data_IF_043845674724
#
_entry.id   IF_043845674724
#
_cell.length_a   1.000
_cell.length_b   1.000
_cell.length_c   1.000
_cell.angle_alpha   90.00
_cell.angle_beta   90.00
_cell.angle_gamma   90.00
#
_symmetry.space_group_name_H-M   'P 1'
#
loop_
_entity.id
_entity.type
_entity.pdbx_description
1 polymer ?
#
# COMPACT_ATOMS: atom_id res chain seq x y z
N UNK A 1 -8.37 -19.36 3.36
CA UNK A 1 -9.23 -19.19 2.75
C UNK A 1 -8.86 -18.09 0.93
N UNK A 2 -9.07 -18.93 0.33
CA UNK A 2 -8.95 -17.90 -1.34
C UNK A 2 -9.89 -16.71 -1.80
N UNK A 3 -9.12 -15.98 -1.25
CA UNK A 3 -9.61 -14.42 -1.94
C UNK A 3 -10.17 -14.89 -3.38
N UNK A 4 -11.48 -14.76 -3.87
CA UNK A 4 -11.90 -14.69 -5.35
C UNK A 4 -11.12 -13.23 -5.70
N UNK A 5 -10.62 -13.20 -5.79
CA UNK A 5 -9.50 -11.46 -5.82
C UNK A 5 -9.74 -11.24 -7.35
N UNK A 6 -10.24 -11.78 -8.43
CA UNK A 6 -10.26 -11.33 -9.54
C UNK A 6 -10.83 -10.23 -10.45
N UNK A 7 -11.49 -9.19 -9.37
CA UNK A 7 -12.34 -8.39 -8.83
C UNK A 7 -11.88 -6.93 -8.77
N UNK A 8 -11.08 -6.91 -8.14
CA UNK A 8 -10.08 -5.84 -7.52
C UNK A 8 -8.77 -5.51 -7.95
N UNK A 9 -8.03 -5.34 -8.63
CA UNK A 9 -6.91 -4.74 -9.55
C UNK A 9 -6.81 -3.48 -8.65
N UNK A 10 -6.32 -2.68 -8.15
CA UNK A 10 -5.95 -1.44 -7.95
C UNK A 10 -4.92 -1.24 -8.81
N UNK A 11 -5.35 -0.37 -9.99
CA UNK A 11 -4.13 0.28 -10.53
C UNK A 11 -4.07 1.68 -11.13
N UNK A 12 -3.03 1.82 -10.97
CA UNK A 12 -2.99 3.68 -11.27
C UNK A 12 -2.68 4.02 -12.77
N UNK A 13 -3.38 4.42 -13.43
CA UNK A 13 -3.72 3.75 -15.16
C UNK A 13 -3.03 4.99 -15.35
N UNK A 14 -2.57 6.37 -15.46
CA UNK A 14 -1.49 6.78 -15.57
C UNK A 14 -0.47 7.03 -15.95
N UNK A 15 0.23 6.34 -14.25
CA UNK A 15 1.50 5.63 -14.42
C UNK A 15 1.72 4.90 -15.04
N UNK A 16 1.10 3.73 -15.41
CA UNK A 16 0.87 2.57 -16.80
C UNK A 16 1.05 3.44 -17.66
N UNK A 17 0.44 4.47 -18.09
CA UNK A 17 0.24 4.71 -19.72
C UNK A 17 1.25 5.62 -19.89
N UNK A 18 2.29 6.40 -18.97
CA UNK A 18 2.81 7.27 -19.21
C UNK A 18 4.27 7.17 -18.40
N UNK A 19 4.89 5.87 -18.50
CA UNK A 19 5.92 5.50 -17.83
C UNK A 19 6.47 4.79 -18.83
N UNK A 20 7.84 4.54 -18.77
CA UNK A 20 8.72 3.52 -19.90
C UNK A 20 9.15 2.29 -18.77
N UNK A 21 9.20 1.39 -19.92
CA UNK A 21 9.29 0.08 -19.62
C UNK A 21 8.25 -0.31 -18.56
N UNK A 22 7.72 -0.34 -17.73
CA UNK A 22 6.49 -0.61 -16.92
C UNK A 22 6.35 -2.02 -16.93
N UNK A 23 6.85 -2.96 -15.33
CA UNK A 23 5.95 -4.46 -15.29
C UNK A 23 5.74 -4.33 -14.28
N UNK A 24 4.83 -4.69 -14.34
CA UNK A 24 4.38 -5.38 -13.00
C UNK A 24 4.40 -7.51 -12.87
N UNK A 25 4.25 -8.14 -11.37
CA UNK A 25 4.41 -9.09 -10.80
C UNK A 25 3.09 -9.15 -10.19
N UNK A 26 2.02 -9.62 -9.82
CA UNK A 26 0.70 -10.13 -9.36
C UNK A 26 0.85 -10.65 -8.38
N UNK A 27 0.88 -10.78 -6.75
CA UNK A 27 1.10 -11.35 -5.82
C UNK A 27 -0.07 -12.02 -5.06
N UNK A 28 -0.94 -11.25 -4.81
CA UNK A 28 -2.20 -11.21 -3.79
C UNK A 28 -2.19 -12.55 -2.55
N UNK A 29 -0.39 -11.96 -1.90
CA UNK A 29 -0.65 -12.39 -0.57
C UNK A 29 0.14 -11.40 0.31
N UNK A 30 -0.07 -10.98 1.71
CA UNK A 30 0.34 -10.61 3.00
C UNK A 30 -0.25 -9.11 2.95
N UNK A 31 -1.40 -9.09 1.81
CA UNK A 31 -2.07 -7.72 2.00
C UNK A 31 -1.09 -7.26 0.51
N UNK A 32 -0.72 -7.71 -0.17
CA UNK A 32 -0.01 -6.92 -1.21
C UNK A 32 -0.35 -7.53 -2.44
N UNK A 33 -0.50 -6.13 -3.47
CA UNK A 33 -1.31 -6.52 -4.63
C UNK A 33 -0.75 -6.92 -5.77
N UNK A 34 0.61 -6.41 -5.97
CA UNK A 34 1.34 -6.57 -6.82
C UNK A 34 2.93 -5.85 -6.75
N UNK A 35 3.72 -6.35 -6.87
CA UNK A 35 5.28 -5.65 -7.06
C UNK A 35 4.95 -4.60 -8.44
N UNK A 36 5.45 -3.90 -8.65
CA UNK A 36 5.92 -2.64 -10.64
C UNK A 36 7.09 -2.31 -10.30
N UNK A 37 7.41 -2.23 -11.29
CA UNK A 37 8.86 -1.41 -11.70
C UNK A 37 8.60 -0.17 -12.58
N UNK A 38 9.41 0.45 -13.09
CA UNK A 38 9.37 1.25 -14.11
C UNK A 38 10.34 2.60 -14.38
N UNK A 39 10.41 2.67 -15.58
CA UNK A 39 11.87 4.33 -15.51
C UNK A 39 10.86 5.39 -16.31
N UNK A 40 11.44 6.82 -15.91
CA UNK A 40 11.39 8.00 -16.12
C UNK A 40 13.19 8.49 -16.91
N UNK A 41 13.12 8.90 -18.19
CA UNK A 41 14.14 10.13 -18.74
C UNK A 41 14.06 11.41 -18.53
N UNK A 42 12.71 11.56 -18.14
CA UNK A 42 12.43 13.39 -17.95
C UNK A 42 11.61 13.27 -16.86
N UNK A 43 11.72 14.27 -16.11
CA UNK A 43 10.95 14.89 -15.04
C UNK A 43 9.73 14.68 -15.79
N UNK A 44 8.71 14.48 -15.03
CA UNK A 44 7.12 14.64 -15.38
C UNK A 44 5.78 14.64 -14.43
N UNK A 45 4.91 15.22 -14.28
CA UNK A 45 3.69 15.24 -13.77
C UNK A 45 2.84 14.00 -14.49
N UNK A 46 2.35 12.93 -12.90
CA UNK A 46 1.53 12.14 -13.24
C UNK A 46 0.73 12.16 -12.60
N UNK A 47 -0.81 12.41 -13.20
CA UNK A 47 -1.82 12.08 -12.44
C UNK A 47 -2.42 11.00 -11.70
N UNK A 48 -2.29 10.96 -10.37
CA UNK A 48 -2.40 9.83 -9.30
C UNK A 48 -3.89 9.94 -8.73
N UNK A 49 -4.44 8.67 -8.86
CA UNK A 49 -5.89 8.70 -8.62
C UNK A 49 -6.51 8.28 -7.36
N UNK A 50 -7.43 8.42 -6.88
CA UNK A 50 -8.06 8.09 -5.65
C UNK A 50 -8.03 5.94 -5.36
N UNK A 51 -7.89 5.38 -4.24
CA UNK A 51 -7.53 3.73 -4.91
C UNK A 51 -7.73 3.48 -3.45
N UNK A 52 -7.62 3.92 -2.73
CA UNK A 52 -7.37 3.60 -1.12
C UNK A 52 -6.05 2.20 -1.07
N UNK A 53 -5.05 2.54 -1.96
CA UNK A 53 -4.05 1.82 -1.76
C UNK A 53 -2.87 2.62 -0.99
N UNK A 54 -1.69 1.66 -0.20
CA UNK A 54 -0.48 2.22 0.08
C UNK A 54 0.57 1.89 -0.96
N UNK A 55 0.92 2.59 -1.17
CA UNK A 55 2.57 1.72 -1.85
C UNK A 55 3.90 2.18 -0.74
N UNK A 56 4.68 1.06 -0.38
CA UNK A 56 6.30 1.58 -0.66
C UNK A 56 7.13 1.57 -1.75
N UNK A 57 7.56 2.74 -2.32
CA UNK A 57 7.77 3.20 -3.36
C UNK A 57 9.78 3.43 -3.37
N UNK A 58 10.09 2.75 -3.98
CA UNK A 58 11.63 2.91 -3.80
C UNK A 58 12.27 3.61 -5.21
N UNK A 59 12.78 4.40 -4.40
CA UNK A 59 13.70 5.48 -6.47
C UNK A 59 14.99 5.54 -6.48
N UNK A 60 15.26 4.90 -7.68
CA UNK A 60 16.83 4.42 -7.68
C UNK A 60 17.29 5.69 -8.27
N UNK A 61 18.66 6.31 -8.48
CA UNK A 61 19.47 7.26 -8.51
C UNK A 61 21.02 7.12 -9.09
N UNK A 62 21.47 7.90 -9.34
CA UNK A 62 22.95 8.03 -9.68
C UNK A 62 23.69 8.26 -8.17
N UNK A 63 22.61 9.34 -7.24
CA UNK A 63 23.58 9.21 -5.72
C UNK A 63 22.76 8.58 -4.65
N UNK A 64 22.21 7.17 -5.10
CA UNK A 64 22.08 6.43 -3.65
C UNK A 64 19.85 5.98 -4.46
N UNK A 65 19.18 5.84 -3.05
CA UNK A 65 18.45 5.41 -3.25
C UNK A 65 17.42 6.20 -2.08
N UNK A 66 16.11 6.44 -2.33
CA UNK A 66 15.38 6.99 -1.71
C UNK A 66 14.15 5.54 -1.42
N UNK A 67 13.60 5.71 -0.15
CA UNK A 67 12.41 4.79 -0.09
C UNK A 67 11.26 6.12 0.69
N UNK A 68 10.22 5.04 0.14
CA UNK A 68 8.83 6.64 0.94
C UNK A 68 7.71 5.09 0.83
N UNK A 69 6.95 4.92 1.87
CA UNK A 69 5.53 4.95 1.92
C UNK A 69 4.66 6.25 1.29
N UNK A 70 4.01 5.81 0.59
CA UNK A 70 2.71 6.83 -0.26
C UNK A 70 1.25 6.31 0.06
N UNK A 71 0.22 7.02 0.33
CA UNK A 71 -0.96 6.74 0.84
C UNK A 71 -1.68 7.09 -0.28
N UNK A 72 -3.12 6.87 -0.56
CA UNK A 72 -4.05 7.54 -1.19
C UNK A 72 -4.15 8.73 -1.55
N UNK A 73 -4.49 9.47 -3.05
CA UNK A 73 -5.08 10.51 -2.14
C UNK A 73 -6.64 10.72 -2.22
N UNK A 74 -7.18 11.89 -1.64
CA UNK A 74 -8.61 12.11 -1.39
C UNK A 74 -9.14 11.98 -3.13
N UNK A 75 -8.72 13.02 -3.61
CA UNK A 75 -9.06 13.09 -5.12
C UNK A 75 -7.89 13.06 -6.06
N UNK A 76 -8.11 13.00 -7.11
CA UNK A 76 -6.61 13.04 -8.35
C UNK A 76 -5.68 14.68 -8.22
N UNK A 77 -4.80 14.19 -8.59
CA UNK A 77 -3.80 15.24 -7.82
C UNK A 77 -2.58 15.02 -9.46
N UNK A 78 -1.99 15.99 -9.57
CA UNK A 78 -1.04 15.89 -10.10
C UNK A 78 0.34 15.41 -9.53
N UNK A 79 1.54 14.71 -9.50
CA UNK A 79 1.91 13.94 -9.14
C UNK A 79 3.63 14.55 -9.74
N UNK A 80 4.78 15.21 -9.00
CA UNK A 80 5.98 15.24 -10.13
C UNK A 80 6.92 14.23 -9.88
N UNK A 81 7.39 13.07 -10.36
CA UNK A 81 8.22 12.12 -10.79
C UNK A 81 9.56 12.44 -11.23
N UNK A 82 10.57 11.97 -10.63
CA UNK A 82 11.91 12.68 -10.91
C UNK A 82 12.40 12.10 -12.45
N UNK A 83 13.24 12.72 -13.71
CA UNK A 83 13.49 12.09 -14.74
C UNK A 83 15.28 11.08 -13.93
N UNK A 84 15.71 10.86 -14.87
CA UNK A 84 16.63 9.70 -14.92
C UNK A 84 17.25 8.89 -13.56
N UNK A 85 15.39 8.45 -13.21
CA UNK A 85 14.95 7.05 -12.19
C UNK A 85 14.47 6.22 -12.17
N UNK A 86 14.76 5.23 -11.98
CA UNK A 86 14.10 3.77 -12.08
C UNK A 86 13.41 3.76 -10.76
N UNK A 87 12.34 3.51 -10.62
CA UNK A 87 11.13 2.92 -9.34
C UNK A 87 11.13 1.37 -9.16
N UNK A 88 11.10 0.58 -8.16
CA UNK A 88 10.44 -0.18 -7.73
C UNK A 88 9.21 -0.22 -6.66
N UNK A 89 7.82 -0.36 -6.85
CA UNK A 89 6.67 -0.16 -6.24
C UNK A 89 6.47 -1.19 -5.72
N UNK A 90 5.86 -1.82 -4.26
CA UNK A 90 4.81 -2.50 -3.79
C UNK A 90 3.93 -2.06 -3.34
N UNK A 91 2.65 -2.08 -3.90
CA UNK A 91 1.50 -2.10 -3.86
C UNK A 91 0.60 -2.78 -3.09
N UNK A 92 0.21 -2.16 -1.96
CA UNK A 92 -1.30 -2.83 -1.34
C UNK A 92 -2.14 -2.87 -1.13
N UNK A 93 -2.94 -4.12 -0.98
CA UNK A 93 -4.67 -4.16 -1.42
C UNK A 93 -5.60 -2.84 -0.86
N UNK A 94 -6.35 -2.34 -1.17
CA UNK A 94 -7.38 -1.40 -0.54
C UNK A 94 -7.57 -1.23 0.71
N UNK A 95 -6.96 -0.40 1.19
CA UNK A 95 -7.30 -0.79 2.59
C UNK A 95 -6.38 -1.06 3.64
N UNK A 96 -5.61 -1.63 3.12
CA UNK A 96 -4.60 -2.32 4.23
C UNK A 96 -3.14 -1.84 4.63
N UNK A 97 -3.00 -1.50 5.70
CA UNK A 97 -1.92 -0.95 6.06
C UNK A 97 -0.35 -1.98 5.79
N UNK A 98 0.31 -1.43 5.48
CA UNK A 98 1.87 -2.33 5.62
C UNK A 98 2.47 -2.75 6.61
N UNK A 99 2.63 -3.62 7.30
CA UNK A 99 3.02 -4.19 8.45
C UNK A 99 5.20 -3.16 9.04
N UNK A 100 4.75 -2.84 10.13
CA UNK A 100 6.49 -3.18 10.31
C UNK A 100 6.16 -0.70 10.47
N UNK A 101 5.09 -0.36 9.91
CA UNK A 101 5.13 0.95 10.19
C UNK A 101 4.37 1.86 11.02
N UNK A 102 4.97 2.74 11.83
CA UNK A 102 5.06 3.18 13.00
C UNK A 102 3.85 4.02 12.47
N UNK A 103 2.79 4.70 11.64
CA UNK A 103 1.91 5.37 11.11
C UNK A 103 0.49 5.15 11.28
N UNK A 104 -0.85 5.47 10.77
CA UNK A 104 -2.33 5.16 10.65
C UNK A 104 -2.14 5.02 9.23
N UNK A 105 -2.89 4.52 8.45
CA UNK A 105 -3.71 4.85 6.95
C UNK A 105 -4.12 6.16 7.25
N UNK A 106 -4.55 6.71 7.93
CA UNK A 106 -5.25 8.31 8.25
C UNK A 106 -4.14 9.44 8.38
N UNK A 107 -3.06 9.16 8.78
CA UNK A 107 -1.15 9.53 8.21
C UNK A 107 -1.15 9.87 7.39
N UNK A 108 -1.71 8.67 6.67
CA UNK A 108 -0.70 8.74 5.00
C UNK A 108 -1.78 9.38 3.83
N UNK A 109 -2.92 9.36 4.37
CA UNK A 109 -3.81 10.21 3.42
C UNK A 109 -3.16 11.40 2.35
N UNK A 110 -3.48 11.40 1.30
CA UNK A 110 -2.69 12.77 1.27
C UNK A 110 -1.05 12.89 1.22
N UNK A 111 -0.40 12.03 1.61
CA UNK A 111 1.39 12.37 2.56
C UNK A 111 2.14 10.97 1.77
N UNK A 112 3.10 11.49 1.84
CA UNK A 112 4.43 10.39 1.58
C UNK A 112 5.46 10.88 2.60
N UNK A 113 6.10 9.68 3.04
CA UNK A 113 6.85 9.99 4.42
C UNK A 113 8.44 8.90 3.81
N UNK A 114 9.63 9.37 3.97
CA UNK A 114 10.53 8.37 3.78
C UNK A 114 10.42 7.47 5.27
N UNK A 115 10.97 5.65 4.36
CA UNK A 115 10.28 4.74 4.98
C UNK A 115 11.43 4.72 6.59
N UNK A 116 12.54 5.08 5.91
CA UNK A 116 13.32 5.27 6.98
C UNK A 116 12.54 5.92 8.39
N UNK A 117 12.23 6.78 8.77
CA UNK A 117 11.22 7.49 9.13
C UNK A 117 10.60 7.04 10.01
N UNK A 118 9.71 6.01 9.33
CA UNK A 118 8.16 5.14 10.40
C UNK A 118 8.73 3.87 10.15
N UNK A 119 9.26 3.03 9.15
CA UNK A 119 9.93 1.95 9.65
C UNK A 119 10.10 1.00 10.69
N UNK A 120 9.86 0.26 11.20
CA UNK A 120 10.10 -0.25 12.87
C UNK A 120 11.03 -1.37 12.34
N UNK A 121 11.92 -0.94 11.75
CA UNK A 121 13.36 -1.68 11.55
C UNK A 121 14.62 -1.60 12.35
N UNK A 122 14.91 -1.99 13.32
CA UNK A 122 15.59 -1.55 14.29
C UNK A 122 17.21 -1.78 14.00
N UNK A 123 17.49 -1.80 12.54
CA UNK A 123 18.87 -1.68 12.22
C UNK A 123 19.04 -1.10 10.58
N UNK A 124 17.94 -0.90 9.88
CA UNK A 124 17.94 0.42 9.18
C UNK A 124 18.42 -0.62 8.06
N UNK A 125 18.31 -1.98 8.56
CA UNK A 125 18.89 -2.89 7.40
C UNK A 125 17.54 -3.36 5.88
N UNK A 126 16.37 -3.32 5.80
CA UNK A 126 15.52 -3.33 5.40
C UNK A 126 16.03 -1.99 4.05
N UNK A 127 15.86 -1.18 4.32
CA UNK A 127 16.06 -0.20 3.18
C UNK A 127 17.55 -0.22 2.35
N UNK A 128 18.35 -0.17 2.99
CA UNK A 128 19.90 -0.56 2.31
C UNK A 128 19.92 -1.61 2.08
N UNK A 129 19.15 -2.71 2.32
CA UNK A 129 19.32 -4.16 1.28
C UNK A 129 18.96 -4.09 0.06
N UNK A 130 17.45 -3.58 -0.22
CA UNK A 130 17.05 -2.84 -1.31
C UNK A 130 18.06 -2.28 -2.26
N UNK A 131 18.47 -1.13 -1.57
CA UNK A 131 19.51 -0.23 -2.53
C UNK A 131 20.77 -1.47 -3.06
N UNK A 132 21.19 -2.47 -2.70
CA UNK A 132 21.92 -3.57 -3.13
C UNK A 132 21.20 -4.01 -4.49
N UNK A 133 19.91 -4.51 -4.14
CA UNK A 133 19.61 -5.24 -5.42
C UNK A 133 19.06 -4.33 -6.60
N UNK A 134 19.46 -5.07 -7.80
CA UNK A 134 19.67 -4.35 -9.18
C UNK A 134 18.58 -4.81 -10.45
N UNK A 135 17.89 -6.12 -9.93
CA UNK A 135 17.05 -7.05 -11.04
C UNK A 135 15.82 -6.48 -10.33
N UNK A 136 14.96 -6.81 -11.02
CA UNK A 136 13.54 -6.59 -10.40
C UNK A 136 13.16 -8.03 -9.69
N UNK A 137 13.23 -9.32 -9.93
CA UNK A 137 12.87 -10.36 -9.50
C UNK A 137 13.80 -10.38 -8.01
N UNK A 138 15.07 -10.02 -7.53
CA UNK A 138 16.07 -9.81 -6.54
C UNK A 138 15.09 -8.69 -5.69
N UNK A 139 15.25 -7.49 -6.42
CA UNK A 139 14.09 -7.12 -5.47
C UNK A 139 12.70 -7.48 -5.15
N UNK A 140 11.90 -8.44 -5.71
CA UNK A 140 10.69 -9.12 -4.77
C UNK A 140 11.08 -9.60 -3.95
N UNK A 141 12.30 -10.30 -4.02
CA UNK A 141 12.47 -11.61 -3.14
C UNK A 141 12.91 -11.29 -2.37
N UNK A 142 13.92 -10.44 -2.18
CA UNK A 142 14.37 -9.51 -0.76
C UNK A 142 13.62 -8.70 0.01
N UNK A 143 12.09 -7.78 -0.72
CA UNK A 143 11.39 -7.48 0.33
C UNK A 143 10.32 -8.38 0.71
N UNK A 144 9.96 -9.52 0.02
CA UNK A 144 9.22 -10.55 0.53
C UNK A 144 10.05 -11.29 1.73
N UNK A 145 11.21 -11.34 2.04
CA UNK A 145 11.82 -11.89 2.72
C UNK A 145 12.02 -10.89 4.20
N UNK A 146 12.24 -9.71 4.42
CA UNK A 146 12.37 -8.24 5.19
C UNK A 146 10.68 -8.51 5.48
N UNK A 147 9.83 -8.06 4.52
CA UNK A 147 8.31 -8.21 5.61
C UNK A 147 8.16 -9.08 6.15
N UNK A 148 8.33 -10.77 5.38
CA UNK A 148 7.80 -11.18 6.07
C UNK A 148 8.65 -11.52 7.60
N UNK A 149 9.53 -11.31 7.71
CA UNK A 149 10.20 -11.27 9.13
C UNK A 149 9.80 -10.10 10.05
N UNK A 150 9.14 -9.09 9.26
CA UNK A 150 8.28 -7.72 9.92
C UNK A 150 7.12 -8.38 10.25
N UNK A 151 6.64 -8.96 9.61
CA UNK A 151 5.14 -9.92 10.03
C UNK A 151 4.99 -10.58 11.01
N UNK A 152 6.41 -11.62 10.96
CA UNK A 152 6.33 -12.51 12.24
C UNK A 152 6.38 -11.77 13.38
N UNK A 153 7.06 -10.34 13.57
CA UNK A 153 6.98 -9.55 14.74
C UNK A 153 5.76 -8.86 15.07
N UNK A 154 4.88 -8.71 13.86
CA UNK A 154 3.45 -7.84 14.18
C UNK A 154 2.72 -8.59 15.80
N UNK A 155 1.86 -7.90 16.51
CA UNK A 155 1.12 -8.39 17.53
C UNK A 155 -0.03 -8.44 16.41
N UNK A 156 -0.95 -9.67 17.00
CA UNK A 156 -2.15 -9.93 16.42
C UNK A 156 -3.27 -8.95 16.60
N UNK A 157 -3.65 -7.95 15.59
CA UNK A 157 -4.77 -7.16 15.80
C UNK A 157 -5.78 -7.83 16.75
N UNK A 158 -6.24 -6.16 17.93
CA UNK A 158 -6.52 -6.88 18.94
C UNK A 158 -7.62 -5.18 18.86
N UNK A 159 -8.73 -5.48 19.29
CA UNK A 159 -9.91 -4.28 19.43
C UNK A 159 -10.42 -3.98 18.12
N UNK A 160 -10.30 -2.49 18.02
CA UNK A 160 -11.19 -1.71 17.02
C UNK A 160 -10.53 -2.05 15.52
N UNK A 161 -9.28 -2.80 15.67
CA UNK A 161 -8.50 -3.10 14.57
C UNK A 161 -8.93 -4.75 14.06
N UNK A 162 -9.22 -5.03 14.85
CA UNK A 162 -10.15 -6.76 14.28
C UNK A 162 -11.18 -6.22 13.59
N UNK A 163 -12.21 -5.45 14.52
CA UNK A 163 -13.56 -4.84 13.90
C UNK A 163 -13.45 -4.70 12.72
N UNK A 164 -12.23 -3.72 12.17
CA UNK A 164 -12.05 -2.81 10.75
C UNK A 164 -11.74 -4.22 10.02
N UNK A 165 -11.37 -5.12 10.68
CA UNK A 165 -10.69 -6.17 9.78
C UNK A 165 -11.67 -6.94 9.11
N UNK A 166 -12.60 -7.39 10.16
CA UNK A 166 -13.72 -8.01 9.95
C UNK A 166 -14.90 -7.12 8.86
N UNK A 167 -14.62 -5.69 9.03
CA UNK A 167 -15.82 -5.44 7.85
C UNK A 167 -15.14 -5.01 6.71
N UNK A 168 -14.06 -4.99 6.29
CA UNK A 168 -13.49 -4.91 5.30
C UNK A 168 -12.95 -6.36 4.61
N UNK A 169 -13.48 -7.60 5.26
CA UNK A 169 -12.96 -8.58 4.55
C UNK A 169 -14.41 -8.85 4.38
N UNK A 170 -16.00 -8.29 4.89
CA UNK A 170 -17.31 -8.53 4.81
C UNK A 170 -17.32 -7.11 2.93
N UNK A 171 -16.66 -6.15 2.87
CA UNK A 171 -16.79 -5.42 1.67
C UNK A 171 -16.41 -5.87 0.66
N UNK A 172 -14.85 -6.73 0.79
CA UNK A 172 -14.06 -7.52 0.20
C UNK A 172 -15.08 -8.50 -0.85
N UNK A 173 -15.63 -9.72 -0.08
CA UNK A 173 -16.25 -10.77 -0.69
C UNK A 173 -17.30 -10.30 -0.94
N UNK A 174 -18.32 -9.39 -0.80
CA UNK A 174 -19.46 -8.95 -1.56
C UNK A 174 -19.47 -7.66 -2.59
N UNK A 175 -17.55 -7.80 -2.93
CA UNK A 175 -17.50 -6.75 -4.29
C UNK A 175 -17.82 -5.39 -3.89
N UNK A 176 -18.23 -5.25 -2.60
CA UNK A 176 -18.69 -3.79 -1.96
C UNK A 176 -20.03 -3.21 -2.15
N UNK A 177 -21.09 -4.72 -2.51
CA UNK A 177 -22.27 -4.60 -2.72
C UNK A 177 -22.70 -4.49 -1.08
N UNK A 178 -22.58 -4.81 -0.43
CA UNK A 178 -23.04 -4.79 1.06
C UNK A 178 -23.08 -3.83 1.55
N UNK A 179 -24.09 -3.52 2.30
CA UNK A 179 -24.59 -2.25 2.97
C UNK A 179 -23.73 -1.99 4.19
N UNK A 180 -23.44 -1.08 4.63
CA UNK A 180 -22.95 -0.44 6.26
C UNK A 180 -23.37 -1.37 7.27
N UNK A 181 -25.06 -1.18 7.08
CA UNK A 181 -25.76 -1.66 8.39
C UNK A 181 -25.78 -3.31 8.28
N UNK A 182 -25.73 -3.88 7.18
CA UNK A 182 -25.59 -5.42 7.17
C UNK A 182 -24.44 -5.77 7.65
N UNK A 183 -23.51 -5.14 7.34
CA UNK A 183 -21.72 -5.38 8.20
C UNK A 183 -22.15 -5.01 9.58
N UNK A 184 -22.52 -4.23 9.83
CA UNK A 184 -22.63 -3.71 11.36
C UNK A 184 -23.51 -4.60 12.37
N UNK A 185 -24.47 -5.19 11.55
CA UNK A 185 -25.16 -6.44 12.06
C UNK A 185 -24.57 -7.81 12.40
N UNK A 186 -23.83 -7.92 11.00
CA UNK A 186 -22.54 -9.14 11.07
C UNK A 186 -21.69 -9.12 11.94
N UNK A 187 -21.11 -7.83 12.28
CA UNK A 187 -20.17 -7.32 13.40
C UNK A 187 -20.33 -7.55 15.05
N UNK A 188 -22.09 -7.46 15.32
CA UNK A 188 -22.48 -7.21 16.25
C UNK A 188 -22.45 -5.87 16.62
N UNK A 189 -22.30 -4.59 16.12
CA UNK A 189 -21.82 -3.55 16.05
C UNK A 189 -22.59 -2.58 15.51
N UNK A 190 -23.28 -0.81 15.41
CA UNK A 190 -23.86 0.27 15.31
C UNK A 190 -22.91 0.39 14.14
N UNK A 191 -23.73 0.66 13.10
CA UNK A 191 -23.30 1.81 12.20
C UNK A 191 -22.46 2.85 12.23
N UNK A 192 -22.90 3.62 13.27
CA UNK A 192 -22.28 4.66 13.97
C UNK A 192 -20.78 4.49 14.44
N UNK A 193 -21.22 3.51 15.00
CA UNK A 193 -19.93 2.73 15.62
C UNK A 193 -18.67 2.27 14.77
N UNK A 194 -18.95 1.33 13.90
CA UNK A 194 -18.28 1.07 12.53
C UNK A 194 -17.75 2.57 11.72
N UNK A 195 -18.40 2.96 11.17
CA UNK A 195 -18.21 4.93 10.62
C UNK A 195 -17.01 5.64 11.40
N UNK A 196 -17.47 5.32 12.73
CA UNK A 196 -15.98 6.28 13.61
C UNK A 196 -14.94 4.98 13.81
N UNK A 197 -14.97 4.31 14.02
CA UNK A 197 -13.76 3.12 13.78
C UNK A 197 -13.31 3.68 12.05
N UNK A 198 -13.66 3.43 11.04
CA UNK A 198 -13.24 3.71 9.72
C UNK A 198 -12.38 5.53 9.54
N UNK A 199 -13.42 6.10 10.35
CA UNK A 199 -12.64 7.33 9.56
C UNK A 199 -11.50 7.25 10.90
N UNK A 200 -11.15 6.74 12.20
CA UNK A 200 -10.20 7.17 13.37
C UNK A 200 -9.01 6.57 12.64
N UNK A 201 -9.27 4.99 11.59
CA UNK A 201 -8.25 4.15 11.37
C UNK A 201 -7.91 4.75 9.58
N UNK A 202 -8.66 5.25 9.35
CA UNK A 202 -8.68 5.06 8.17
C UNK A 202 -8.34 6.20 7.05
N UNK A 203 -9.16 7.59 8.30
CA UNK A 203 -9.53 9.00 7.38
C UNK A 203 -10.79 8.89 6.74
N UNK A 204 -11.55 8.04 6.17
CA UNK A 204 -12.78 8.24 5.88
C UNK A 204 -13.32 6.98 6.36
N UNK A 205 -15.06 7.59 6.09
CA UNK A 205 -16.25 6.17 6.12
C UNK A 205 -15.72 4.62 5.79
N UNK A 206 -16.45 4.19 5.47
CA UNK A 206 -16.83 2.81 5.03
C UNK A 206 -17.12 2.92 3.56
#
# INVERSE_FOLDING_TARGET
MEYKTDKLRPTQPFLVLETQDFKQEIYLNQGISHFYTFRLEKTKEITTVPDSCVDMLFEYGENGMNAYAIGSPIKALDVEWQGKKEYFGVRFMPGRMPVGLNVTLRDLVDCRFYLEDILLDNNGTFVSGMEKKKIFKDRINYFLEEYTKLEMRQEKPFGKMEILMAVKELAYNSGGLMRISEMADTVGYTERYINKIFIEQMGFSP
#
